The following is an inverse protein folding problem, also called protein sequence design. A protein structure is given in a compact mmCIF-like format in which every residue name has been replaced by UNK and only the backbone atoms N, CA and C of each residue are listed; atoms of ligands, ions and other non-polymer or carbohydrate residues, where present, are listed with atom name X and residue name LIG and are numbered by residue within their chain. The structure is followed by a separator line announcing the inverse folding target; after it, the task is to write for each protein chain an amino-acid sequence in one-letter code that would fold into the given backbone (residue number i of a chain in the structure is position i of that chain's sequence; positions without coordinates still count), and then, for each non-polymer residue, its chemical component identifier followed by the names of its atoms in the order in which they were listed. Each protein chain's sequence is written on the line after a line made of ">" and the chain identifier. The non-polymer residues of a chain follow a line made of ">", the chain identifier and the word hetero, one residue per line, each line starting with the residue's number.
data_IF_773751169527
#
_entry.id   IF_773751169527
#
_cell.length_a   1.000
_cell.length_b   1.000
_cell.length_c   1.000
_cell.angle_alpha   90.00
_cell.angle_beta   90.00
_cell.angle_gamma   90.00
#
_symmetry.space_group_name_H-M   'P 1'
#
loop_
_entity.id
_entity.type
_entity.pdbx_description
1 polymer ?
#
# COMPACT_ATOMS: atom_id res chain seq x y z
N UNK A 1 -44.84 -15.98 -33.34
CA UNK A 1 -43.47 -16.06 -32.72
C UNK A 1 -42.69 -17.05 -32.85
N UNK A 2 -41.61 -17.33 -32.84
CA UNK A 2 -40.41 -18.78 -33.01
C UNK A 2 -39.82 -18.70 -31.71
N UNK A 3 -39.56 -20.20 -31.24
CA UNK A 3 -38.75 -20.32 -30.10
C UNK A 3 -37.61 -20.08 -30.35
N UNK A 4 -36.99 -19.67 -31.59
CA UNK A 4 -35.63 -19.49 -31.66
C UNK A 4 -35.10 -17.67 -31.14
N UNK A 5 -35.76 -17.55 -30.82
CA UNK A 5 -35.61 -16.11 -30.73
C UNK A 5 -35.24 -16.37 -28.55
N UNK A 6 -35.90 -17.07 -28.30
CA UNK A 6 -36.08 -17.22 -26.86
C UNK A 6 -34.51 -17.62 -26.49
N UNK A 7 -33.96 -18.91 -27.41
CA UNK A 7 -32.93 -19.27 -27.18
C UNK A 7 -31.69 -18.32 -28.00
N UNK A 8 -31.94 -17.38 -28.27
CA UNK A 8 -31.06 -16.01 -28.47
C UNK A 8 -30.66 -15.14 -27.44
N UNK A 9 -32.13 -14.51 -26.94
CA UNK A 9 -31.82 -14.07 -25.81
C UNK A 9 -31.53 -14.84 -24.71
N UNK A 10 -31.63 -15.60 -24.13
CA UNK A 10 -30.75 -16.57 -23.12
C UNK A 10 -29.25 -16.74 -22.71
N UNK A 11 -28.78 -16.41 -24.49
CA UNK A 11 -27.14 -17.18 -24.81
C UNK A 11 -26.87 -15.33 -24.88
N UNK A 12 -27.65 -14.41 -24.81
CA UNK A 12 -26.65 -13.12 -25.09
C UNK A 12 -26.57 -12.48 -23.33
N UNK A 13 -27.79 -13.26 -23.07
CA UNK A 13 -27.75 -12.92 -20.98
C UNK A 13 -26.73 -13.69 -20.27
N UNK A 14 -26.71 -14.82 -20.54
CA UNK A 14 -25.42 -15.94 -20.15
C UNK A 14 -24.10 -15.68 -20.25
N UNK A 15 -23.89 -14.76 -21.98
CA UNK A 15 -22.23 -14.48 -22.01
C UNK A 15 -21.85 -12.97 -21.50
N UNK A 16 -23.42 -12.51 -21.26
CA UNK A 16 -22.95 -10.79 -20.44
C UNK A 16 -23.02 -11.04 -18.81
N UNK A 17 -23.60 -12.07 -18.46
CA UNK A 17 -23.02 -12.64 -17.13
C UNK A 17 -21.63 -12.75 -16.77
N UNK A 18 -21.50 -13.95 -17.55
CA UNK A 18 -20.23 -14.42 -17.23
C UNK A 18 -19.39 -13.00 -18.06
N UNK A 19 -19.26 -12.00 -18.18
CA UNK A 19 -17.91 -11.06 -18.62
C UNK A 19 -18.32 -9.96 -17.51
N UNK A 20 -19.27 -9.96 -16.96
CA UNK A 20 -19.19 -8.96 -15.93
C UNK A 20 -18.93 -9.64 -14.43
N UNK A 21 -19.18 -11.79 -14.40
CA UNK A 21 -18.36 -12.00 -13.46
C UNK A 21 -16.78 -11.86 -13.66
N UNK A 22 -16.51 -12.31 -15.04
CA UNK A 22 -14.79 -12.06 -15.25
C UNK A 22 -14.39 -10.74 -15.05
N UNK A 23 -15.16 -9.48 -15.25
CA UNK A 23 -14.86 -8.12 -14.84
C UNK A 23 -14.50 -8.24 -13.32
N UNK A 24 -15.56 -8.74 -12.55
CA UNK A 24 -15.30 -8.88 -11.16
C UNK A 24 -14.47 -9.38 -10.45
N UNK A 25 -13.74 -10.34 -11.31
CA UNK A 25 -12.29 -11.18 -10.49
C UNK A 25 -11.00 -10.75 -11.00
N UNK A 26 -11.07 -9.29 -12.38
CA UNK A 26 -10.69 -8.67 -12.40
C UNK A 26 -10.70 -7.55 -11.65
N UNK A 27 -10.66 -7.24 -10.52
CA UNK A 27 -10.32 -6.02 -9.80
C UNK A 27 -9.08 -5.11 -10.80
N UNK A 28 -9.43 -4.12 -11.42
CA UNK A 28 -8.01 -3.10 -12.35
C UNK A 28 -6.96 -3.77 -10.90
N UNK A 29 -5.75 -4.32 -11.20
CA UNK A 29 -4.51 -3.95 -11.05
C UNK A 29 -4.93 -2.33 -10.91
N UNK A 30 -4.56 -1.76 -9.66
CA UNK A 30 -4.76 -0.07 -9.73
C UNK A 30 -3.22 -0.01 -10.49
N UNK A 31 -3.54 0.56 -11.66
CA UNK A 31 -2.30 0.67 -12.24
C UNK A 31 -1.32 1.49 -11.63
N UNK A 32 -0.35 1.36 -11.21
CA UNK A 32 0.64 2.14 -10.55
C UNK A 32 1.39 3.21 -11.16
N UNK A 33 1.87 4.28 -10.41
CA UNK A 33 2.10 5.37 -11.54
C UNK A 33 3.29 4.46 -12.27
N UNK A 34 3.48 5.75 -13.48
CA UNK A 34 4.75 4.78 -14.31
C UNK A 34 5.98 4.96 -13.58
N UNK A 35 6.73 3.36 -13.87
CA UNK A 35 8.28 3.79 -13.21
C UNK A 35 7.84 3.52 -11.62
N UNK A 36 6.66 3.12 -11.04
CA UNK A 36 6.45 3.20 -9.86
C UNK A 36 6.71 1.44 -9.26
N UNK A 37 7.33 0.91 -8.41
CA UNK A 37 7.45 -0.60 -7.81
C UNK A 37 6.40 -0.99 -6.81
N UNK A 38 5.78 -1.69 -6.67
CA UNK A 38 4.76 -2.03 -5.69
C UNK A 38 5.80 -2.39 -4.19
N UNK A 39 5.35 -1.75 -2.82
CA UNK A 39 5.97 -2.26 -2.05
C UNK A 39 5.39 -2.60 -0.72
N UNK A 40 5.21 -3.28 -0.08
CA UNK A 40 4.40 -4.44 0.96
C UNK A 40 3.61 -2.94 1.62
N UNK A 41 2.28 -3.29 1.35
CA UNK A 41 1.07 -2.31 2.03
C UNK A 41 0.38 -3.18 2.97
N UNK A 42 0.00 -2.47 3.96
CA UNK A 42 -1.08 -2.67 4.99
C UNK A 42 -2.76 -2.81 3.84
N UNK A 43 -3.13 -3.57 4.47
CA UNK A 43 -4.48 -3.18 4.24
C UNK A 43 -5.28 -2.28 4.33
N UNK A 44 -6.29 -1.29 3.89
CA UNK A 44 -7.06 -0.28 4.27
C UNK A 44 -7.86 -0.62 5.66
N UNK A 45 -7.87 0.55 6.13
CA UNK A 45 -8.60 0.42 7.79
C UNK A 45 -9.23 1.90 7.53
N UNK A 46 -10.45 1.56 8.54
CA UNK A 46 -10.81 3.10 8.56
C UNK A 46 -9.81 4.13 9.54
N UNK A 47 -10.30 5.55 9.18
CA UNK A 47 -9.11 6.41 9.57
C UNK A 47 -9.91 6.84 11.12
N UNK A 48 -11.25 6.32 11.28
CA UNK A 48 -11.28 6.33 13.13
C UNK A 48 -10.85 5.51 13.99
N UNK A 49 -10.42 4.11 13.16
CA UNK A 49 -9.86 3.09 14.12
C UNK A 49 -8.73 3.26 14.20
N UNK A 50 -7.70 4.03 13.10
CA UNK A 50 -6.11 4.42 13.30
C UNK A 50 -6.23 5.59 13.96
N UNK A 51 -6.58 6.48 14.19
CA UNK A 51 -6.72 7.51 15.09
C UNK A 51 -6.50 7.13 16.70
N UNK A 52 -7.67 6.08 17.02
CA UNK A 52 -7.13 5.23 18.42
C UNK A 52 -6.02 4.25 18.68
N UNK A 53 -5.40 3.56 17.37
CA UNK A 53 -4.38 3.03 17.49
C UNK A 53 -2.91 4.07 17.72
N UNK A 54 -3.07 4.53 16.83
CA UNK A 54 -2.12 5.76 16.89
C UNK A 54 -1.26 6.79 18.16
N UNK A 55 -2.47 6.94 18.94
CA UNK A 55 -2.54 7.54 20.26
C UNK A 55 -1.52 6.67 21.41
N UNK A 56 -1.61 4.87 21.12
CA UNK A 56 -1.25 4.24 22.11
C UNK A 56 -0.02 3.79 22.05
N UNK A 57 0.76 4.28 20.84
CA UNK A 57 2.20 3.36 20.47
C UNK A 57 3.11 4.40 19.88
N UNK A 58 4.40 4.15 20.10
CA UNK A 58 5.16 5.09 19.89
C UNK A 58 5.55 4.95 18.14
N UNK A 59 5.92 5.99 17.70
CA UNK A 59 6.11 6.74 15.88
C UNK A 59 7.38 5.61 15.67
N UNK A 60 7.19 5.21 14.25
CA UNK A 60 8.06 4.68 13.74
C UNK A 60 9.28 5.36 12.88
N UNK A 61 10.44 5.74 13.62
CA UNK A 61 11.47 6.81 12.15
C UNK A 61 12.59 5.96 11.78
N UNK A 62 12.72 7.10 10.70
CA UNK A 62 14.38 6.55 10.41
C UNK A 62 14.49 7.16 8.90
N UNK A 63 15.58 6.96 8.38
CA UNK A 63 16.21 7.40 7.07
C UNK A 63 15.04 6.45 6.16
N UNK A 64 14.69 7.00 4.89
CA UNK A 64 14.25 6.09 3.84
C UNK A 64 15.31 5.69 2.95
N UNK A 65 15.39 4.21 2.82
CA UNK A 65 16.65 3.55 2.12
C UNK A 65 15.42 2.45 1.15
N UNK A 66 15.98 2.13 -0.24
CA UNK A 66 15.36 1.14 -0.82
C UNK A 66 16.45 0.88 -1.48
N UNK A 67 16.19 -0.31 -1.93
CA UNK A 67 17.14 -1.08 -3.32
C UNK A 67 16.14 -1.70 -4.30
N UNK A 68 15.29 -1.18 -5.53
CA UNK A 68 14.52 -2.13 -6.43
C UNK A 68 15.41 -3.14 -6.78
N UNK A 69 16.40 -4.20 -6.46
CA UNK A 69 16.56 -5.75 -6.56
C UNK A 69 15.91 -6.41 -5.65
N UNK A 70 15.41 -5.57 -4.61
CA UNK A 70 14.63 -6.58 -2.90
C UNK A 70 13.19 -6.82 -3.37
N UNK A 71 12.91 -7.54 -4.03
CA UNK A 71 11.55 -7.73 -4.45
C UNK A 71 10.33 -7.40 -3.76
N UNK A 72 10.56 -8.51 -2.53
CA UNK A 72 9.90 -8.10 -1.37
C UNK A 72 9.29 -6.95 -0.35
N UNK A 73 10.92 -6.84 -0.30
CA UNK A 73 10.87 -5.78 0.75
C UNK A 73 12.18 -4.45 -0.15
N UNK A 74 11.56 -3.73 -0.97
CA UNK A 74 12.32 -2.86 -2.16
C UNK A 74 12.82 -1.25 -1.14
N UNK A 75 11.73 -0.77 -0.24
CA UNK A 75 12.04 0.24 0.83
C UNK A 75 11.95 0.15 2.29
N UNK A 76 12.83 0.58 3.01
CA UNK A 76 12.17 -0.33 4.49
C UNK A 76 13.11 1.47 4.93
N UNK A 77 13.08 1.41 6.67
CA UNK A 77 13.72 2.56 6.96
C UNK A 77 15.10 1.95 7.91
N UNK A 78 15.87 3.16 7.55
CA UNK A 78 17.21 2.91 8.58
C UNK A 78 17.20 3.54 10.08
N UNK A 79 17.14 3.08 10.89
CA UNK A 79 16.89 3.59 12.10
C UNK A 79 18.51 4.28 12.78
N UNK A 80 18.31 5.43 13.23
CA UNK A 80 19.80 5.51 14.12
C UNK A 80 20.50 4.07 14.84
N UNK A 81 21.64 3.76 14.64
CA UNK A 81 22.67 2.93 14.87
C UNK A 81 22.49 1.86 14.12
N UNK A 82 21.88 2.26 12.58
CA UNK A 82 21.92 1.56 11.10
C UNK A 82 21.36 0.29 11.43
N UNK A 83 20.46 -0.02 11.77
CA UNK A 83 19.32 -0.70 12.09
C UNK A 83 17.99 -1.01 11.38
N UNK A 84 17.46 -1.97 10.50
CA UNK A 84 16.83 -1.88 9.45
C UNK A 84 15.13 -1.91 9.78
N UNK A 85 14.27 -1.64 9.98
CA UNK A 85 13.47 -1.46 10.44
C UNK A 85 12.47 -1.42 8.88
N UNK A 86 11.66 -2.81 8.91
CA UNK A 86 10.74 -3.20 7.68
C UNK A 86 9.35 -2.61 7.72
N UNK A 87 8.66 -2.08 7.28
CA UNK A 87 7.45 -1.47 6.90
C UNK A 87 6.59 -1.62 5.96
N UNK A 88 5.46 -2.22 6.39
CA UNK A 88 3.87 -2.16 5.71
C UNK A 88 3.71 -0.54 5.83
N UNK A 89 4.09 -0.42 4.60
CA UNK A 89 3.38 0.92 4.33
C UNK A 89 1.72 1.57 4.00
N UNK A 90 1.46 2.55 4.54
CA UNK A 90 -0.17 3.02 4.37
C UNK A 90 -0.40 2.18 2.99
N UNK A 91 -1.92 2.22 2.87
CA UNK A 91 -2.45 1.31 1.69
C UNK A 91 -2.01 2.00 0.22
N UNK A 92 -1.55 1.01 -0.39
CA UNK A 92 -1.33 1.59 -2.29
C UNK A 92 -0.83 2.57 -2.31
N UNK A 93 0.56 2.59 -1.24
CA UNK A 93 1.92 3.64 -1.32
C UNK A 93 2.89 2.30 -2.06
N UNK A 94 3.76 3.13 -3.33
CA UNK A 94 4.65 2.71 -4.18
C UNK A 94 6.03 3.86 -4.07
N UNK A 95 6.84 3.07 -4.49
CA UNK A 95 7.92 3.72 -4.57
C UNK A 95 8.72 3.57 -6.19
N UNK A 96 9.43 4.87 -6.64
CA UNK A 96 10.50 4.79 -7.78
C UNK A 96 11.65 5.04 -7.45
N UNK A 97 12.70 4.45 -8.28
CA UNK A 97 14.03 4.48 -8.37
C UNK A 97 15.21 5.36 -8.63
N UNK A 98 14.30 6.13 -9.93
CA UNK A 98 15.00 6.74 -10.99
C UNK A 98 14.37 8.12 -11.14
N UNK A 99 15.25 9.41 -11.05
CA UNK A 99 16.83 8.94 -10.81
C UNK A 99 17.43 8.44 -9.59
N UNK A 100 16.51 8.85 -8.32
CA UNK A 100 16.54 8.45 -6.87
C UNK A 100 15.47 8.27 -6.50
N UNK A 101 15.85 7.06 -4.83
CA UNK A 101 14.54 6.89 -4.33
C UNK A 101 13.07 7.89 -4.42
N UNK A 102 12.15 7.74 -4.82
CA UNK A 102 11.05 8.48 -4.40
C UNK A 102 9.86 7.46 -3.49
N UNK A 103 9.59 8.11 -2.59
CA UNK A 103 8.09 7.15 -2.21
C UNK A 103 7.40 7.96 -2.55
N UNK A 104 6.10 7.45 -2.92
CA UNK A 104 4.51 7.75 -3.45
C UNK A 104 3.31 7.62 -2.67
N UNK A 105 2.62 8.12 -2.67
CA UNK A 105 1.58 7.97 -2.14
C UNK A 105 0.37 7.13 -2.92
N UNK A 106 -0.64 7.42 -2.57
CA UNK A 106 -2.20 6.33 -3.27
C UNK A 106 -2.45 7.11 -4.42
N UNK A 107 -1.99 8.18 -4.60
CA UNK A 107 -2.54 9.28 -5.97
C UNK A 107 -1.22 9.71 -7.02
N UNK A 108 -0.11 9.14 -5.92
CA UNK A 108 0.89 8.91 -6.95
C UNK A 108 2.34 9.79 -6.68
N UNK A 109 1.90 10.77 -5.73
CA UNK A 109 2.26 12.18 -5.40
C UNK A 109 3.83 11.92 -4.67
N UNK A 110 4.68 11.86 -5.06
CA UNK A 110 6.26 11.85 -4.17
C UNK A 110 5.84 12.95 -3.13
N UNK A 111 5.91 12.04 -1.82
CA UNK A 111 5.83 12.40 -0.20
C UNK A 111 7.20 12.32 0.51
N UNK A 112 8.01 11.15 0.11
CA UNK A 112 9.86 11.80 0.34
C UNK A 112 10.44 11.25 -0.69
N UNK A 113 11.97 11.38 -0.28
CA UNK A 113 13.30 11.03 -1.06
C UNK A 113 14.15 10.50 -0.33
N UNK A 114 15.13 9.87 -1.02
CA UNK A 114 15.84 8.88 -0.40
C UNK A 114 16.70 9.65 1.03
N UNK A 115 16.92 9.27 1.75
CA UNK A 115 18.03 9.99 2.96
C UNK A 115 16.80 10.94 4.08
N UNK A 116 15.53 10.88 3.16
CA UNK A 116 14.60 12.04 3.83
C UNK A 116 14.13 11.00 5.05
N UNK A 117 13.82 11.76 6.54
CA UNK A 117 13.76 11.31 7.42
C UNK A 117 11.90 10.98 7.28
N UNK A 118 11.62 10.11 7.91
CA UNK A 118 9.97 9.61 7.62
C UNK A 118 10.02 9.40 9.48
N UNK A 119 8.86 10.21 9.69
CA UNK A 119 7.41 9.58 10.68
C UNK A 119 6.95 9.07 10.06
N UNK A 120 6.79 7.76 10.80
CA UNK A 120 5.19 7.26 10.64
C UNK A 120 4.44 6.98 12.03
N UNK A 121 3.08 6.58 11.51
CA UNK A 121 2.25 6.75 13.18
C UNK A 121 2.25 5.11 13.07
N UNK A 122 2.66 4.47 14.41
CA UNK A 122 2.40 3.14 14.26
C UNK A 122 1.11 2.31 14.50
N UNK A 123 0.29 1.33 13.89
CA UNK A 123 -1.02 0.99 13.86
C UNK A 123 -1.00 -0.32 14.30
N UNK A 124 -0.03 -0.58 15.35
CA UNK A 124 -0.16 -1.92 15.50
C UNK A 124 -0.29 -1.95 17.16
N UNK A 125 -1.18 -2.55 17.84
CA UNK A 125 -1.58 -2.68 19.48
C UNK A 125 -0.45 -3.57 20.21
N UNK A 126 0.38 -4.23 19.64
CA UNK A 126 1.49 -5.25 19.79
C UNK A 126 2.95 -4.53 19.08
N UNK A 127 4.15 -4.67 19.85
CA UNK A 127 5.18 -3.83 19.30
C UNK A 127 5.78 -4.56 18.53
N UNK A 128 5.98 -4.36 17.34
CA UNK A 128 6.31 -4.96 16.36
C UNK A 128 8.07 -4.65 16.91
N UNK A 129 8.80 -5.76 16.16
CA UNK A 129 10.41 -5.68 15.94
C UNK A 129 10.59 -5.20 14.83
N UNK A 130 10.01 -5.17 13.67
CA UNK A 130 10.44 -4.44 12.83
C UNK A 130 11.27 -4.92 11.78
N UNK A 131 10.81 -7.07 11.52
CA UNK A 131 11.50 -7.56 10.81
C UNK A 131 10.71 -7.67 9.61
N UNK A 132 11.03 -8.53 8.92
CA UNK A 132 10.12 -9.00 7.29
C UNK A 132 9.58 -10.15 8.11
N UNK A 133 9.67 -10.83 9.13
CA UNK A 133 8.37 -11.36 9.63
C UNK A 133 7.22 -10.87 10.06
N UNK A 134 7.23 -10.04 10.65
CA UNK A 134 6.70 -8.99 12.33
C UNK A 134 7.41 -7.79 11.68
N UNK A 135 6.73 -6.85 10.23
CA UNK A 135 7.27 -5.49 9.97
C UNK A 135 6.48 -4.83 10.93
N UNK A 136 6.78 -3.37 11.04
CA UNK A 136 5.96 -2.40 11.18
C UNK A 136 4.77 -2.41 10.65
N UNK A 137 3.51 -1.93 11.05
CA UNK A 137 2.31 -0.99 10.66
C UNK A 137 2.18 0.40 10.32
N UNK A 138 2.47 0.64 9.14
CA UNK A 138 2.52 2.07 9.09
C UNK A 138 1.12 3.00 9.28
N UNK A 139 0.74 4.00 9.23
CA UNK A 139 -0.03 4.76 8.90
C UNK A 139 0.34 6.28 8.77
N UNK A 140 0.17 6.67 7.45
CA UNK A 140 0.38 8.15 6.58
C UNK A 140 1.90 8.51 7.24
N UNK A 141 2.16 10.01 6.84
CA UNK A 141 3.36 10.57 7.55
C UNK A 141 2.75 11.11 8.66
N UNK A 142 3.56 11.23 9.90
CA UNK A 142 2.92 11.55 10.66
C UNK A 142 3.48 13.15 10.38
N UNK A 143 2.83 13.88 11.23
CA UNK A 143 2.92 15.63 10.75
C UNK A 143 2.36 16.31 12.06
N UNK A 144 2.38 15.45 12.85
CA UNK A 144 2.07 15.72 14.51
C UNK A 144 0.85 15.45 15.26
N UNK A 145 0.05 14.87 14.59
CA UNK A 145 -1.63 14.48 14.71
C UNK A 145 -2.14 13.23 14.46
N UNK A 146 -3.01 13.11 14.70
CA UNK A 146 -4.04 12.59 14.03
C UNK A 146 -4.82 13.56 12.81
N UNK A 147 -4.66 13.27 11.44
CA UNK A 147 -5.37 13.79 10.53
C UNK A 147 -6.36 13.58 10.66
N UNK A 148 -7.70 14.16 10.34
CA UNK A 148 -8.71 13.95 10.44
C UNK A 148 -9.03 13.47 8.93
#
# INVERSE_FOLDING_TARGET
>A
MSRIHWVMVAAVVGVLALAAILQLRFRPLLSLPEGAVAIPTRDAVSESTLCTLEAAVDPVRGLLRGDKTQEAWPVWLSRPGGEIAYVRWPYRWSARFEPELQLLDAEGRAVAGTMDEITLAQVSLSHAPGTQGDPYLAHGLFLGGCYP
#
